data_IF_210904438017
#
_entry.id   IF_210904438017
#
_cell.length_a   1.000
_cell.length_b   1.000
_cell.length_c   1.000
_cell.angle_alpha   90.00
_cell.angle_beta   90.00
_cell.angle_gamma   90.00
#
_symmetry.space_group_name_H-M   'P 1'
#
loop_
_entity.id
_entity.type
_entity.pdbx_description
1 polymer ?
#
# COMPACT_ATOMS: atom_id res chain seq x y z
N UNK A 1 105.31 17.02 0.00
CA UNK A 1 104.33 18.07 0.53
C UNK A 1 103.28 17.97 -0.82
N UNK A 2 103.45 17.99 -2.14
CA UNK A 2 102.51 18.54 -3.24
C UNK A 2 102.10 17.07 -3.49
N UNK A 3 102.94 16.13 -3.59
CA UNK A 3 102.74 14.82 -3.76
C UNK A 3 101.92 14.06 -3.01
N UNK A 4 102.19 14.64 -1.63
CA UNK A 4 101.36 14.01 -0.58
C UNK A 4 99.73 14.71 -0.49
N UNK A 5 99.56 15.90 -1.20
CA UNK A 5 98.61 16.26 -0.86
C UNK A 5 97.51 15.91 -2.26
N UNK A 6 97.91 15.86 -3.15
CA UNK A 6 97.81 15.20 -4.50
C UNK A 6 97.03 13.92 -4.49
N UNK A 7 97.85 13.00 -3.67
CA UNK A 7 97.60 11.87 -3.20
C UNK A 7 96.09 11.57 -2.08
N UNK A 8 96.64 12.54 -0.74
CA UNK A 8 95.26 12.61 -0.02
C UNK A 8 94.07 13.36 -0.84
N UNK A 9 93.85 14.05 -2.22
CA UNK A 9 92.90 14.61 -2.66
C UNK A 9 92.23 13.67 -3.75
N UNK A 10 93.32 12.85 -4.58
CA UNK A 10 92.94 11.53 -5.15
C UNK A 10 92.04 10.36 -4.22
N UNK A 11 92.45 10.59 -3.15
CA UNK A 11 91.84 9.70 -1.96
C UNK A 11 90.16 10.33 -1.37
N UNK A 12 90.25 11.28 -1.38
CA UNK A 12 88.85 12.16 -0.95
C UNK A 12 87.96 11.70 -2.22
N UNK A 13 88.10 11.97 -3.60
CA UNK A 13 87.79 11.77 -4.85
C UNK A 13 86.90 10.49 -4.78
N UNK A 14 88.04 9.48 -4.05
CA UNK A 14 87.47 7.85 -4.86
C UNK A 14 86.93 7.87 -3.58
N UNK A 15 87.13 8.42 -2.04
CA UNK A 15 85.63 8.21 -0.86
C UNK A 15 84.51 8.46 -1.26
N UNK A 16 84.35 9.82 -2.18
CA UNK A 16 83.06 10.76 -2.78
C UNK A 16 82.25 9.83 -3.64
N UNK A 17 83.16 9.08 -4.52
CA UNK A 17 82.65 8.27 -6.17
C UNK A 17 82.28 6.95 -4.72
N UNK A 18 82.89 6.61 -4.00
CA UNK A 18 81.87 4.98 -3.18
C UNK A 18 80.76 5.34 -2.35
N UNK A 19 81.11 7.11 -1.41
CA UNK A 19 79.82 7.28 -0.95
C UNK A 19 78.24 7.29 -2.32
N UNK A 20 78.44 7.84 -3.23
CA UNK A 20 77.90 8.42 -3.96
C UNK A 20 76.90 6.95 -4.32
N UNK A 21 78.10 6.26 -5.04
CA UNK A 21 77.71 4.86 -5.58
C UNK A 21 76.74 3.92 -4.35
N UNK A 22 77.21 3.65 -3.14
CA UNK A 22 76.02 3.58 -1.73
C UNK A 22 74.85 4.29 -1.78
N UNK A 23 74.78 5.39 -1.66
CA UNK A 23 73.56 6.21 -2.16
C UNK A 23 72.58 5.81 -2.65
N UNK A 24 73.15 5.63 -4.47
CA UNK A 24 72.02 5.54 -5.45
C UNK A 24 71.72 3.96 -5.06
N UNK A 25 72.64 2.79 -4.36
CA UNK A 25 72.29 1.72 -4.38
C UNK A 25 70.99 1.60 -3.44
N UNK A 26 71.58 2.28 -2.31
CA UNK A 26 70.77 2.56 -1.02
C UNK A 26 69.02 3.37 -1.57
N UNK A 27 69.21 4.32 -2.68
CA UNK A 27 67.41 4.62 -3.23
C UNK A 27 66.91 3.47 -4.23
N UNK A 28 68.13 2.59 -5.01
CA UNK A 28 67.44 1.51 -5.67
C UNK A 28 66.73 0.29 -4.80
N UNK A 29 67.35 0.32 -3.84
CA UNK A 29 66.66 -0.69 -2.73
C UNK A 29 65.17 0.18 -2.43
N UNK A 30 65.37 1.08 -2.11
CA UNK A 30 64.15 2.17 -1.35
C UNK A 30 63.26 1.75 -2.23
N UNK A 31 63.66 1.79 -3.49
CA UNK A 31 62.59 1.97 -4.47
C UNK A 31 62.19 0.17 -5.06
N UNK A 32 62.76 -0.44 -5.04
CA UNK A 32 62.48 -1.75 -4.57
C UNK A 32 61.45 -2.45 -3.84
N UNK A 33 61.63 -1.79 -2.28
CA UNK A 33 60.93 -1.98 -1.01
C UNK A 33 59.22 -1.49 -1.61
N UNK A 34 59.29 -0.08 -2.09
CA UNK A 34 57.85 0.67 -2.56
C UNK A 34 57.30 -0.34 -3.56
N UNK A 35 57.65 -0.46 -4.09
CA UNK A 35 57.50 -1.82 -5.31
C UNK A 35 57.02 -3.08 -4.92
N UNK A 36 57.48 -3.39 -4.32
CA UNK A 36 57.21 -5.06 -3.59
C UNK A 36 56.32 -4.97 -2.71
N UNK A 37 56.22 -3.05 -2.05
CA UNK A 37 54.63 -2.73 -0.91
C UNK A 37 53.35 -2.73 -2.13
N UNK A 38 53.79 -2.24 -2.99
CA UNK A 38 52.64 -2.26 -4.18
C UNK A 38 52.13 -3.46 -4.44
N UNK A 39 53.10 -3.95 -4.98
CA UNK A 39 52.71 -5.92 -5.03
C UNK A 39 51.58 -6.79 -4.17
N UNK A 40 52.28 -6.54 -2.91
CA UNK A 40 51.68 -7.20 -1.91
C UNK A 40 50.33 -6.17 -2.32
N UNK A 41 49.92 -4.92 -1.96
CA UNK A 41 48.82 -4.58 -2.10
C UNK A 41 47.95 -4.88 -3.47
N UNK A 42 48.56 -5.25 -4.30
CA UNK A 42 47.84 -5.63 -5.74
C UNK A 42 47.49 -6.85 -5.05
N UNK A 43 48.09 -7.58 -4.81
CA UNK A 43 47.59 -9.61 -4.42
C UNK A 43 46.55 -9.18 -3.10
N UNK A 44 47.14 -8.31 -2.10
CA UNK A 44 45.47 -7.74 -1.18
C UNK A 44 44.27 -7.94 -1.84
N UNK A 45 44.50 -6.87 -2.74
CA UNK A 45 43.04 -6.27 -3.45
C UNK A 45 42.24 -7.34 -4.63
N UNK A 46 43.53 -8.55 -4.97
CA UNK A 46 42.91 -9.71 -6.09
C UNK A 46 42.06 -10.70 -4.88
N UNK A 47 42.62 -10.90 -3.76
CA UNK A 47 42.30 -11.55 -3.10
C UNK A 47 41.23 -11.46 -2.31
N UNK A 48 40.80 -10.04 -2.34
CA UNK A 48 39.63 -9.63 -1.43
C UNK A 48 38.36 -9.71 -2.57
N UNK A 49 38.49 -9.48 -3.94
CA UNK A 49 37.69 -9.25 -5.53
C UNK A 49 37.25 -11.05 -5.31
N UNK A 50 38.37 -11.66 -5.26
CA UNK A 50 37.82 -13.43 -5.28
C UNK A 50 37.42 -13.66 -4.34
N UNK A 51 37.28 -13.26 -3.24
CA UNK A 51 36.54 -13.83 -1.65
C UNK A 51 35.04 -13.10 -1.68
N UNK A 52 35.09 -12.02 -2.01
CA UNK A 52 33.59 -11.24 -2.59
C UNK A 52 33.02 -12.13 -3.65
N UNK A 53 33.90 -12.91 -4.87
CA UNK A 53 33.37 -13.09 -6.01
C UNK A 53 32.65 -15.15 -5.38
N UNK A 54 32.96 -15.26 -4.53
CA UNK A 54 33.31 -16.55 -4.05
C UNK A 54 31.76 -16.52 -3.20
N UNK A 55 31.05 -14.85 -2.58
CA UNK A 55 30.33 -15.21 -1.29
C UNK A 55 29.22 -14.76 -1.95
N UNK A 56 29.37 -14.41 -3.22
CA UNK A 56 28.17 -13.78 -4.11
C UNK A 56 27.44 -14.92 -4.72
N UNK A 57 28.24 -16.12 -4.88
CA UNK A 57 28.16 -17.40 -5.28
C UNK A 57 26.75 -18.07 -4.72
N UNK A 58 26.44 -17.54 -2.89
CA UNK A 58 25.53 -18.04 -2.29
C UNK A 58 24.43 -17.03 -1.86
N UNK A 59 23.48 -17.28 -2.72
CA UNK A 59 22.66 -16.04 -2.83
C UNK A 59 22.06 -16.47 -1.29
N UNK A 60 21.35 -15.56 -0.46
CA UNK A 60 20.87 -15.43 0.59
C UNK A 60 19.91 -14.64 0.90
N UNK A 61 18.53 -14.93 1.24
CA UNK A 61 17.60 -13.82 1.52
C UNK A 61 17.75 -12.71 2.41
N UNK A 62 17.76 -11.23 2.62
CA UNK A 62 18.55 -10.72 3.20
C UNK A 62 16.88 -10.16 4.55
N UNK A 63 15.58 -10.73 4.18
CA UNK A 63 14.77 -10.76 4.78
C UNK A 63 13.76 -11.98 5.22
N UNK A 64 13.17 -12.13 6.19
CA UNK A 64 12.39 -13.29 6.31
C UNK A 64 11.11 -13.15 5.73
N UNK A 65 10.12 -13.84 5.56
CA UNK A 65 8.68 -13.63 4.81
C UNK A 65 8.76 -14.51 3.97
N UNK A 66 7.52 -14.71 2.83
CA UNK A 66 6.62 -15.18 1.99
C UNK A 66 7.54 -15.13 0.54
N UNK A 67 7.92 -16.23 0.03
CA UNK A 67 8.73 -16.43 -1.58
C UNK A 67 7.53 -16.40 -2.59
N UNK A 68 7.69 -15.03 -3.58
CA UNK A 68 6.92 -15.01 -4.65
C UNK A 68 8.11 -15.73 -5.79
N UNK A 69 8.37 -16.26 -6.49
CA UNK A 69 8.90 -16.59 -7.66
C UNK A 69 9.37 -17.97 -8.14
N UNK A 70 10.18 -18.18 -9.31
CA UNK A 70 10.47 -19.16 -9.80
C UNK A 70 11.56 -19.95 -8.92
N UNK A 71 11.40 -21.39 -8.59
CA UNK A 71 12.27 -22.32 -7.75
C UNK A 71 13.25 -22.47 -8.71
N UNK A 72 14.45 -22.10 -8.44
CA UNK A 72 15.73 -22.21 -9.50
C UNK A 72 15.79 -23.57 -9.23
N UNK A 73 15.83 -24.81 -10.68
CA UNK A 73 16.42 -25.81 -10.68
C UNK A 73 17.89 -25.81 -10.43
N UNK A 74 18.33 -26.98 -10.08
CA UNK A 74 19.94 -27.27 -10.26
C UNK A 74 20.44 -27.87 -11.71
N UNK A 75 21.23 -27.08 -12.06
CA UNK A 75 21.94 -26.79 -13.45
C UNK A 75 21.24 -25.61 -13.94
N UNK A 76 20.10 -24.72 -13.49
CA UNK A 76 19.87 -23.23 -14.71
C UNK A 76 20.62 -22.58 -14.04
N UNK A 77 21.63 -21.97 -15.45
CA UNK A 77 22.06 -20.76 -15.71
C UNK A 77 21.62 -19.79 -15.00
N UNK A 78 22.20 -19.37 -13.93
CA UNK A 78 21.77 -17.72 -13.61
C UNK A 78 22.65 -16.51 -14.06
N UNK A 79 22.11 -15.31 -14.55
CA UNK A 79 22.38 -14.29 -14.87
C UNK A 79 22.81 -13.10 -14.20
N UNK A 80 23.57 -12.42 -13.81
CA UNK A 80 23.70 -11.26 -12.81
C UNK A 80 22.53 -10.32 -13.62
N UNK A 81 21.95 -9.69 -11.91
CA UNK A 81 20.91 -9.19 -12.21
C UNK A 81 19.85 -9.62 -12.18
N UNK A 82 19.71 -11.25 -12.61
CA UNK A 82 18.24 -11.87 -12.61
C UNK A 82 17.53 -11.69 -11.54
N UNK A 83 16.12 -11.28 -11.70
CA UNK A 83 15.09 -11.64 -10.62
C UNK A 83 14.85 -12.80 -10.37
N UNK A 84 15.33 -13.40 -8.94
CA UNK A 84 14.66 -14.66 -8.71
C UNK A 84 13.21 -14.99 -8.70
N UNK A 85 13.00 -13.73 -7.81
CA UNK A 85 11.60 -13.84 -7.09
C UNK A 85 11.40 -12.38 -6.08
N UNK A 86 10.63 -12.38 -5.83
CA UNK A 86 10.18 -11.52 -4.19
C UNK A 86 10.11 -11.94 -2.76
N UNK A 87 10.67 -11.83 -2.05
CA UNK A 87 10.06 -12.31 -0.43
C UNK A 87 9.37 -10.65 0.08
N UNK A 88 7.99 -11.01 0.47
CA UNK A 88 7.11 -10.37 1.35
C UNK A 88 6.71 -10.76 2.12
N UNK A 89 7.46 -9.99 3.32
CA UNK A 89 7.65 -9.79 5.22
C UNK A 89 5.67 -9.65 5.09
N UNK A 90 5.22 -10.20 5.99
CA UNK A 90 4.07 -10.38 6.40
C UNK A 90 3.30 -9.91 7.89
N UNK A 91 4.17 -9.50 8.30
CA UNK A 91 4.71 -9.23 9.71
C UNK A 91 4.49 -7.76 9.76
N UNK A 92 4.98 -6.82 8.86
CA UNK A 92 4.94 -5.55 8.44
C UNK A 92 4.77 -5.10 7.21
N UNK A 93 3.32 -5.02 7.75
CA UNK A 93 2.21 -4.55 6.59
C UNK A 93 2.01 -3.38 6.64
N UNK A 94 1.35 -2.63 5.53
CA UNK A 94 1.10 -0.83 5.38
C UNK A 94 -0.16 -0.82 5.01
N UNK A 95 -0.76 0.04 4.89
CA UNK A 95 -1.99 0.46 3.72
C UNK A 95 -2.03 1.88 3.88
N UNK A 96 -2.07 2.35 2.49
CA UNK A 96 -2.52 3.35 2.18
C UNK A 96 -3.41 3.99 1.77
N UNK A 97 -3.78 4.83 2.58
CA UNK A 97 -5.25 5.47 2.75
C UNK A 97 -5.29 6.76 1.41
N UNK A 98 -6.14 6.54 0.99
CA UNK A 98 -6.24 7.93 -0.04
C UNK A 98 -7.25 9.33 0.91
N UNK A 99 -6.66 9.68 1.32
CA UNK A 99 -8.02 10.88 2.08
C UNK A 99 -7.62 11.91 1.82
N UNK A 100 -8.67 13.34 1.56
CA UNK A 100 -8.23 14.15 1.11
C UNK A 100 -7.89 15.46 1.95
N UNK A 101 -7.23 16.53 1.41
CA UNK A 101 -7.05 17.45 2.29
C UNK A 101 -7.62 17.75 3.47
N UNK A 102 -8.37 17.99 3.25
CA UNK A 102 -9.65 18.28 4.48
C UNK A 102 -9.49 17.32 5.37
N UNK A 103 -9.26 15.97 5.44
CA UNK A 103 -9.41 14.71 6.45
C UNK A 103 -8.02 14.39 6.61
N UNK A 104 -6.83 15.02 5.75
CA UNK A 104 -5.68 14.91 6.46
C UNK A 104 -5.28 16.01 7.59
N UNK A 105 -6.08 16.94 7.51
CA UNK A 105 -5.94 18.15 8.22
C UNK A 105 -6.57 17.48 9.53
N UNK A 106 -7.66 16.94 9.51
CA UNK A 106 -8.25 16.22 10.62
C UNK A 106 -7.64 14.89 11.77
N UNK A 107 -6.86 14.33 10.54
CA UNK A 107 -6.18 13.51 11.39
C UNK A 107 -4.47 14.11 12.34
N UNK A 108 -3.94 15.01 11.55
CA UNK A 108 -2.93 16.19 11.81
C UNK A 108 -3.04 16.48 13.17
N UNK A 109 -2.05 16.74 13.98
CA UNK A 109 -1.47 18.03 14.86
C UNK A 109 -0.19 18.34 14.68
N UNK A 110 -0.02 18.99 15.44
CA UNK A 110 1.47 19.78 15.35
C UNK A 110 2.91 19.28 15.58
N UNK A 111 3.35 18.81 14.34
CA UNK A 111 4.43 17.93 14.18
C UNK A 111 4.37 16.95 13.82
N UNK A 112 3.28 16.39 12.79
CA UNK A 112 2.43 14.69 12.67
C UNK A 112 1.39 14.46 12.82
N UNK A 113 1.02 13.33 12.41
CA UNK A 113 -0.30 12.58 12.38
C UNK A 113 -0.44 12.23 13.85
N UNK A 114 -1.78 12.32 14.59
CA UNK A 114 -2.41 12.11 15.69
C UNK A 114 -2.57 10.30 15.58
N UNK A 115 -1.72 10.00 16.91
CA UNK A 115 -1.90 8.52 17.16
C UNK A 115 -3.60 7.89 17.77
N UNK A 116 -4.21 7.63 16.57
CA UNK A 116 -5.60 7.39 16.48
C UNK A 116 -5.23 6.23 15.78
N UNK A 117 -6.30 5.55 16.41
CA UNK A 117 -7.13 4.04 16.14
C UNK A 117 -7.20 4.14 15.01
N UNK A 118 -6.96 2.77 13.84
CA UNK A 118 -7.85 2.47 12.73
C UNK A 118 -8.07 0.92 12.64
N UNK A 119 -9.25 1.12 12.46
CA UNK A 119 -10.07 -0.25 11.94
C UNK A 119 -10.30 -0.87 10.66
N UNK A 120 -9.44 -1.53 10.25
CA UNK A 120 -9.63 -2.10 8.67
C UNK A 120 -10.51 -3.25 8.99
N UNK A 121 -11.21 -3.23 7.77
CA UNK A 121 -12.12 -4.40 7.31
C UNK A 121 -11.90 -4.37 5.42
N UNK A 122 -12.11 -5.87 5.54
CA UNK A 122 -11.76 -6.28 3.96
C UNK A 122 -13.53 -6.45 3.92
N UNK A 123 -13.85 -6.07 2.30
CA UNK A 123 -15.10 -6.33 1.83
C UNK A 123 -15.36 -7.68 1.48
N UNK A 124 -16.76 -8.01 1.61
CA UNK A 124 -16.62 -9.68 1.43
C UNK A 124 -16.48 -10.42 2.64
N UNK A 125 -16.02 -10.14 3.97
CA UNK A 125 -15.52 -11.09 4.53
C UNK A 125 -15.33 -10.45 5.99
N UNK A 126 -16.04 -11.23 6.94
CA UNK A 126 -16.10 -10.73 8.73
C UNK A 126 -14.74 -10.13 8.98
N UNK A 127 -13.02 -10.18 8.48
CA UNK A 127 -12.35 -9.84 8.67
C UNK A 127 -11.59 -8.63 9.03
N UNK A 128 -11.62 -8.28 10.29
CA UNK A 128 -10.90 -6.68 11.31
C UNK A 128 -9.49 -6.88 11.45
N UNK A 129 -9.16 -5.62 11.17
CA UNK A 129 -7.96 -5.40 11.92
C UNK A 129 -7.41 -4.52 12.82
N UNK A 130 -6.79 -4.34 13.70
CA UNK A 130 -6.33 -3.02 14.17
C UNK A 130 -4.47 -2.25 13.56
N UNK A 131 -4.97 -1.14 13.34
CA UNK A 131 -4.08 -0.47 12.28
C UNK A 131 -3.68 1.30 13.23
N UNK A 132 -2.43 1.25 13.42
CA UNK A 132 -2.53 3.04 13.93
C UNK A 132 -1.75 4.01 12.58
N UNK A 133 -2.06 5.21 12.56
CA UNK A 133 -1.55 6.04 11.50
C UNK A 133 -0.21 6.64 11.51
N UNK A 134 0.90 6.30 10.95
CA UNK A 134 2.38 6.38 10.74
C UNK A 134 2.97 7.61 10.12
N UNK A 135 2.66 8.46 8.75
CA UNK A 135 3.22 9.09 8.34
C UNK A 135 2.20 9.53 6.82
N UNK A 136 2.62 10.81 6.86
CA UNK A 136 1.57 11.22 5.10
C UNK A 136 2.74 11.21 4.53
N UNK A 137 2.80 10.23 3.19
CA UNK A 137 3.56 10.01 1.89
C UNK A 137 3.14 10.77 0.65
N UNK A 138 3.81 11.29 0.26
CA UNK A 138 4.09 12.07 -0.97
C UNK A 138 4.22 11.34 -2.27
N UNK A 139 3.31 10.47 -3.18
CA UNK A 139 3.50 9.82 -4.01
C UNK A 139 3.68 10.73 -5.33
N UNK A 140 4.61 10.45 -6.10
CA UNK A 140 4.20 11.35 -7.80
C UNK A 140 3.10 10.64 -8.27
N UNK A 141 2.14 10.90 -9.22
CA UNK A 141 1.55 10.59 -9.59
C UNK A 141 1.29 10.96 -11.01
N UNK A 142 1.33 10.20 -12.45
CA UNK A 142 1.29 10.89 -13.95
C UNK A 142 -0.19 11.69 -13.84
N UNK A 143 -0.99 11.07 -13.44
CA UNK A 143 -2.59 12.04 -13.31
C UNK A 143 -2.78 13.28 -12.97
N UNK A 144 -2.50 13.21 -11.94
CA UNK A 144 -2.71 14.34 -10.28
C UNK A 144 -1.40 15.16 -10.09
N UNK A 145 -0.04 14.58 -10.83
CA UNK A 145 0.83 15.12 -10.19
C UNK A 145 1.55 15.07 -8.49
N UNK A 146 0.66 15.33 -7.78
CA UNK A 146 1.21 14.34 -6.52
C UNK A 146 0.29 14.03 -5.97
N UNK A 147 0.49 12.61 -5.50
CA UNK A 147 -1.13 11.93 -4.72
C UNK A 147 -0.23 12.16 -3.35
N UNK A 148 -1.02 12.65 -2.34
CA UNK A 148 -1.07 12.78 -0.66
C UNK A 148 -1.94 11.38 -0.30
N UNK A 149 -1.08 10.73 0.47
CA UNK A 149 -1.28 9.20 0.85
C UNK A 149 -1.03 9.01 2.15
N UNK A 150 -2.30 8.95 3.20
CA UNK A 150 -1.80 8.12 4.56
C UNK A 150 -1.04 7.27 4.68
N UNK A 151 -0.28 6.72 5.25
CA UNK A 151 0.25 5.33 5.68
C UNK A 151 -0.18 4.77 6.91
N UNK A 152 -0.95 3.43 7.12
CA UNK A 152 -1.05 3.05 8.46
C UNK A 152 -0.22 1.92 8.35
N UNK A 153 -0.17 1.39 9.49
CA UNK A 153 0.87 0.00 9.80
C UNK A 153 -0.35 -0.26 10.87
N UNK A 154 0.16 -2.16 10.17
CA UNK A 154 -0.74 -3.09 11.18
C UNK A 154 -0.38 -3.41 12.04
N UNK A 155 -1.08 -3.81 13.35
CA UNK A 155 -0.33 -4.39 14.56
C UNK A 155 0.12 -5.08 14.88
N UNK A 156 1.52 -5.65 15.23
CA UNK A 156 1.44 -7.27 14.88
C UNK A 156 1.04 -8.05 15.55
N UNK A 157 0.43 -9.38 14.70
CA UNK A 157 0.15 -10.12 15.50
C UNK A 157 -1.85 -9.84 15.18
N UNK A 158 -2.09 -8.71 14.23
CA UNK A 158 -3.59 -8.70 13.82
C UNK A 158 -4.03 -10.06 12.99
N UNK A 159 -2.92 -11.25 12.74
CA UNK A 159 -3.53 -12.30 11.74
C UNK A 159 -4.73 -13.32 11.98
N UNK A 160 -5.50 -13.58 10.83
CA UNK A 160 -4.96 -13.49 9.49
C UNK A 160 -4.91 -12.29 8.91
N UNK A 161 -3.51 -12.07 8.70
CA UNK A 161 -3.46 -10.26 8.00
C UNK A 161 -3.72 -10.47 6.57
N UNK A 162 -3.69 -8.94 5.99
CA UNK A 162 -4.47 -8.71 4.86
C UNK A 162 -3.60 -8.80 4.04
N UNK A 163 -4.11 -9.82 2.16
CA UNK A 163 -2.76 -9.88 1.93
C UNK A 163 -2.44 -8.59 0.90
N UNK A 164 -1.09 -8.31 0.27
CA UNK A 164 -0.84 -7.48 -0.53
C UNK A 164 -1.72 -7.39 -1.66
N UNK A 165 -1.93 -6.22 -1.80
CA UNK A 165 -2.95 -6.02 -3.03
C UNK A 165 -4.39 -5.87 -2.64
N UNK A 166 -4.80 -6.50 -1.78
CA UNK A 166 -6.16 -6.94 -1.08
C UNK A 166 -6.81 -5.22 -0.68
N UNK A 167 -7.84 -4.62 -0.89
CA UNK A 167 -8.29 -3.25 -0.73
C UNK A 167 -9.12 -3.54 0.30
N UNK A 168 -9.44 -2.50 1.34
CA UNK A 168 -9.77 -2.31 2.66
C UNK A 168 -10.22 -1.20 3.16
N UNK A 169 -11.28 -1.11 3.90
CA UNK A 169 -11.35 -0.02 3.86
C UNK A 169 -11.55 0.24 5.41
N UNK A 170 -11.10 1.71 5.78
CA UNK A 170 -10.44 2.29 6.92
C UNK A 170 -11.16 2.76 7.45
N UNK A 171 -11.84 2.53 8.94
CA UNK A 171 -12.27 3.58 9.96
C UNK A 171 -11.44 3.83 10.90
N UNK A 172 -11.57 5.56 11.22
CA UNK A 172 -10.37 6.00 11.69
C UNK A 172 -10.89 6.64 13.02
N UNK A 173 -10.89 6.24 14.26
CA UNK A 173 -11.32 6.97 14.99
C UNK A 173 -10.94 8.15 15.55
N UNK A 174 -11.84 9.36 14.86
CA UNK A 174 -11.49 10.76 15.31
C UNK A 174 -11.52 11.42 16.59
N UNK A 175 -10.98 12.33 17.53
CA UNK A 175 -11.56 12.56 18.87
C UNK A 175 -12.97 13.11 18.85
N UNK A 176 -13.75 13.02 20.01
CA UNK A 176 -14.93 13.33 20.27
C UNK A 176 -14.77 14.98 19.91
N UNK A 177 -15.45 15.68 19.34
CA UNK A 177 -16.17 16.49 19.28
C UNK A 177 -17.24 17.07 19.97
N UNK A 178 -16.93 18.31 21.19
CA UNK A 178 -17.16 18.96 22.20
C UNK A 178 -18.00 20.00 22.03
N UNK A 179 -19.45 20.31 22.63
CA UNK A 179 -20.59 21.43 22.66
C UNK A 179 -20.47 21.90 20.73
N UNK A 180 -21.29 20.69 20.74
CA UNK A 180 -21.76 20.65 18.94
C UNK A 180 -23.66 20.59 19.06
N UNK A 181 -24.21 21.33 18.03
CA UNK A 181 -25.35 21.21 17.62
C UNK A 181 -25.47 20.24 16.48
N UNK A 182 -26.33 18.99 16.85
CA UNK A 182 -26.82 18.59 15.15
C UNK A 182 -27.70 19.00 15.02
N UNK A 183 -27.84 19.13 13.35
CA UNK A 183 -28.40 19.70 12.41
C UNK A 183 -28.67 18.91 11.44
N UNK A 184 -29.79 18.49 10.93
CA UNK A 184 -30.38 17.20 9.64
C UNK A 184 -29.62 18.37 8.38
N UNK A 185 -29.22 17.46 7.53
CA UNK A 185 -28.37 17.94 6.67
C UNK A 185 -29.17 18.75 5.70
N UNK A 186 -30.76 18.73 5.28
CA UNK A 186 -31.58 19.02 4.87
C UNK A 186 -32.05 20.71 5.63
N UNK A 187 -31.57 21.39 7.04
CA UNK A 187 -31.64 22.73 7.25
C UNK A 187 -30.55 23.38 7.20
N UNK A 188 -29.33 22.59 6.47
CA UNK A 188 -28.62 23.78 6.47
C UNK A 188 -28.45 24.00 5.18
N UNK A 189 -27.83 24.94 4.27
CA UNK A 189 -28.01 25.40 2.91
C UNK A 189 -26.13 24.96 2.72
N UNK A 190 -25.55 25.10 1.48
CA UNK A 190 -24.08 24.96 0.84
C UNK A 190 -23.46 26.38 1.36
N UNK A 191 -24.35 27.50 2.18
CA UNK A 191 -23.64 28.89 2.23
C UNK A 191 -23.02 28.61 3.57
N UNK A 192 -23.75 27.48 4.33
CA UNK A 192 -23.31 27.58 5.97
C UNK A 192 -24.65 28.30 6.54
N UNK A 193 -25.65 28.53 6.45
CA UNK A 193 -27.00 29.09 6.72
C UNK A 193 -28.19 28.16 6.46
N UNK A 194 -28.75 28.63 7.59
CA UNK A 194 -30.26 28.04 8.76
C UNK A 194 -31.39 29.14 8.40
N UNK A 195 -32.44 28.48 8.08
CA UNK A 195 -33.05 29.62 8.58
C UNK A 195 -33.90 29.13 9.85
N UNK A 196 -34.30 30.49 10.40
CA UNK A 196 -34.46 30.77 12.08
C UNK A 196 -35.53 32.12 12.05
N UNK A 197 -37.05 31.25 12.36
CA UNK A 197 -38.05 32.15 12.81
C UNK A 197 -37.34 33.25 13.85
N UNK A 198 -38.03 34.68 13.61
CA UNK A 198 -38.38 35.85 14.88
C UNK A 198 -39.14 35.59 15.44
N UNK A 199 -39.60 36.42 16.22
CA UNK A 199 -40.48 36.85 17.22
C UNK A 199 -41.70 36.58 16.60
N UNK A 200 -41.87 37.42 15.35
CA UNK A 200 -42.96 37.23 14.42
C UNK A 200 -43.10 36.50 13.27
N UNK A 201 -42.65 35.10 13.99
CA UNK A 201 -42.70 33.85 13.07
C UNK A 201 -41.87 34.29 11.46
N UNK A 202 -40.75 35.20 11.53
CA UNK A 202 -40.73 35.52 9.91
C UNK A 202 -39.51 34.73 9.84
N UNK A 203 -39.25 33.88 8.84
CA UNK A 203 -37.65 33.39 8.41
C UNK A 203 -36.57 34.31 8.49
N UNK A 204 -35.85 34.51 9.04
CA UNK A 204 -34.40 35.32 8.67
C UNK A 204 -33.12 33.95 8.09
N UNK A 205 -32.29 34.20 7.56
CA UNK A 205 -31.36 33.47 7.65
C UNK A 205 -30.15 33.40 8.11
N UNK A 206 -29.67 32.53 8.93
CA UNK A 206 -28.56 33.26 9.80
C UNK A 206 -27.53 31.78 9.72
N UNK A 207 -26.23 32.97 9.49
CA UNK A 207 -24.82 32.04 9.25
C UNK A 207 -24.64 30.75 11.16
N UNK A 208 -24.60 29.82 10.26
CA UNK A 208 -23.35 28.77 11.20
C UNK A 208 -22.30 28.18 11.05
N UNK A 209 -21.48 27.62 12.17
CA UNK A 209 -20.27 27.79 11.53
C UNK A 209 -20.39 26.09 11.58
N UNK A 210 -19.94 25.45 10.32
CA UNK A 210 -19.61 23.57 10.42
C UNK A 210 -18.83 23.21 10.76
N UNK A 211 -18.92 22.56 11.57
CA UNK A 211 -17.82 21.67 11.87
C UNK A 211 -17.55 20.20 11.30
N UNK A 212 -18.71 19.60 11.44
CA UNK A 212 -18.84 18.43 10.97
C UNK A 212 -19.56 18.12 9.88
N UNK A 213 -19.61 17.25 8.45
CA UNK A 213 -20.81 16.35 8.19
C UNK A 213 -20.60 15.40 8.29
N UNK A 214 -21.95 14.50 8.73
CA UNK A 214 -21.83 13.02 9.10
C UNK A 214 -23.42 12.56 8.36
N UNK A 215 -23.16 12.79 6.79
CA UNK A 215 -24.21 11.98 6.38
C UNK A 215 -25.56 12.70 6.36
N UNK A 216 -26.32 12.25 6.91
CA UNK A 216 -27.60 12.87 7.29
C UNK A 216 -27.97 14.01 8.15
N UNK A 217 -26.78 13.99 9.12
CA UNK A 217 -26.29 15.11 9.81
C UNK A 217 -25.17 16.10 9.73
N UNK A 218 -25.19 16.90 10.12
CA UNK A 218 -24.38 17.94 10.30
C UNK A 218 -23.95 18.66 11.21
N UNK A 219 -22.56 18.60 11.94
CA UNK A 219 -22.81 18.92 13.61
C UNK A 219 -21.88 20.50 13.09
N UNK A 220 -22.50 21.70 13.77
CA UNK A 220 -22.00 23.06 13.89
C UNK A 220 -21.83 23.24 15.51
N UNK A 221 -21.08 24.31 15.32
CA UNK A 221 -20.98 25.39 16.56
C UNK A 221 -22.20 25.17 17.67
N UNK A 222 -22.14 25.35 18.75
CA UNK A 222 -23.28 25.41 19.82
C UNK A 222 -24.00 26.50 19.19
N UNK A 223 -25.55 25.94 18.97
CA UNK A 223 -26.90 26.78 18.50
C UNK A 223 -27.80 26.89 19.60
N UNK A 224 -28.37 28.44 20.16
CA UNK A 224 -29.49 28.54 20.84
C UNK A 224 -30.81 29.04 20.75
N UNK A 225 -31.00 28.79 18.94
CA UNK A 225 -32.15 29.14 18.35
C UNK A 225 -32.75 28.00 17.64
N UNK A 226 -34.46 28.44 17.40
CA UNK A 226 -35.22 27.27 16.74
C UNK A 226 -34.95 27.02 15.15
N UNK A 227 -35.19 26.50 14.61
CA UNK A 227 -34.52 26.22 13.34
C UNK A 227 -35.78 25.25 12.20
N UNK A 228 -35.90 25.39 11.15
CA UNK A 228 -36.15 24.89 10.15
C UNK A 228 -35.79 23.39 9.78
N UNK A 229 -36.12 22.47 10.03
CA UNK A 229 -35.36 20.67 9.73
C UNK A 229 -36.02 20.60 8.51
N UNK A 230 -36.56 20.81 7.77
CA UNK A 230 -36.97 20.43 5.88
C UNK A 230 -37.48 21.70 5.23
N UNK A 231 -36.66 22.15 4.62
CA UNK A 231 -36.51 23.39 3.37
C UNK A 231 -37.52 22.56 2.54
N UNK A 232 -38.71 22.84 2.08
CA UNK A 232 -39.48 22.67 0.92
C UNK A 232 -38.89 24.00 0.16
N UNK A 233 -38.65 23.95 -1.40
CA UNK A 233 -38.01 24.84 -2.13
C UNK A 233 -38.71 26.39 -2.12
N UNK A 234 -39.98 26.27 -1.99
CA UNK A 234 -40.79 27.90 -1.92
C UNK A 234 -40.44 28.06 -0.32
N UNK A 235 -39.83 27.65 0.59
CA UNK A 235 -39.46 28.42 2.04
C UNK A 235 -38.14 29.17 2.13
N UNK A 236 -38.02 30.31 2.25
CA UNK A 236 -37.13 31.34 2.06
C UNK A 236 -37.30 32.57 3.17
N UNK A 237 -36.44 33.21 3.27
CA UNK A 237 -36.15 34.12 4.21
C UNK A 237 -37.07 35.07 3.84
N UNK A 238 -37.83 35.72 4.57
CA UNK A 238 -39.13 37.22 5.26
C UNK A 238 -40.00 36.56 4.81
N UNK A 239 -40.35 34.82 4.61
CA UNK A 239 -42.06 34.60 4.60
C UNK A 239 -41.81 34.26 6.53
N UNK A 240 -43.15 34.19 6.80
CA UNK A 240 -44.39 34.29 7.76
C UNK A 240 -44.66 32.70 7.71
N UNK A 241 -44.07 31.76 8.74
CA UNK A 241 -44.52 30.58 8.73
C UNK A 241 -45.54 30.55 10.01
N UNK A 242 -45.92 29.19 9.99
CA UNK A 242 -47.14 28.81 11.30
C UNK A 242 -45.83 27.42 11.69
N UNK A 243 -45.39 27.44 12.78
CA UNK A 243 -44.47 26.79 13.46
C UNK A 243 -44.93 25.21 13.70
N UNK A 244 -44.67 24.45 12.84
CA UNK A 244 -45.00 23.22 13.52
C UNK A 244 -43.98 22.25 14.44
N UNK A 245 -44.24 22.82 15.70
CA UNK A 245 -43.50 21.78 17.27
C UNK A 245 -43.63 20.26 16.99
N UNK A 246 -42.62 19.63 16.84
CA UNK A 246 -42.89 18.15 17.02
C UNK A 246 -42.91 17.89 17.66
N UNK A 247 -44.55 17.43 17.94
CA UNK A 247 -45.15 16.76 19.73
C UNK A 247 -44.23 15.73 19.86
N UNK A 248 -43.69 15.55 20.62
CA UNK A 248 -42.36 14.85 21.04
C UNK A 248 -42.11 13.40 20.86
N UNK A 249 -40.63 13.27 20.03
CA UNK A 249 -40.59 12.20 19.90
C UNK A 249 -39.71 12.49 18.54
N UNK A 250 -38.75 13.31 18.57
CA UNK A 250 -37.18 13.71 17.89
C UNK A 250 -36.35 13.06 18.30
N UNK A 251 -36.05 12.02 17.77
CA UNK A 251 -34.70 11.25 18.00
C UNK A 251 -33.79 11.30 19.46
N UNK A 252 -34.11 10.49 19.54
CA UNK A 252 -32.81 10.04 20.95
C UNK A 252 -31.43 9.53 19.66
N UNK A 253 -30.85 9.99 20.27
CA UNK A 253 -29.28 9.71 19.41
C UNK A 253 -28.95 8.78 19.64
N UNK A 254 -28.68 7.23 19.00
CA UNK A 254 -28.05 5.67 18.45
C UNK A 254 -27.16 6.03 19.55
N UNK A 255 -28.36 5.14 20.87
CA UNK A 255 -27.21 4.41 21.99
C UNK A 255 -26.28 3.73 21.55
N UNK A 256 -25.11 3.59 22.37
CA UNK A 256 -23.96 3.06 21.77
C UNK A 256 -24.27 1.74 22.22
N UNK A 257 -23.95 0.48 21.84
CA UNK A 257 -24.55 -1.06 21.72
C UNK A 257 -24.10 -1.45 22.71
N UNK A 258 -23.88 -1.28 24.34
CA UNK A 258 -23.10 -1.78 25.32
C UNK A 258 -24.24 -2.90 25.91
N UNK A 259 -24.15 -3.95 25.06
CA UNK A 259 -24.22 -4.93 25.45
C UNK A 259 -23.48 -6.38 26.26
N UNK A 260 -23.61 -5.93 26.99
CA UNK A 260 -22.97 -6.72 28.23
C UNK A 260 -23.88 -7.25 29.06
N UNK A 261 -24.11 -8.35 28.30
CA UNK A 261 -24.86 -9.57 28.93
C UNK A 261 -23.76 -10.74 29.59
N UNK A 262 -23.42 -10.01 30.87
CA UNK A 262 -23.07 -10.95 31.83
C UNK A 262 -23.94 -12.29 32.57
N UNK A 263 -24.23 -13.52 32.14
CA UNK A 263 -25.17 -14.94 32.62
C UNK A 263 -24.01 -15.70 33.11
N UNK A 264 -23.77 -15.60 34.26
CA UNK A 264 -23.34 -16.56 35.46
C UNK A 264 -24.18 -16.94 36.39
N UNK A 265 -24.84 -17.83 36.35
CA UNK A 265 -25.14 -18.98 37.55
C UNK A 265 -25.92 -20.23 36.99
N UNK A 266 -25.74 -21.33 37.81
CA UNK A 266 -25.67 -22.92 37.33
C UNK A 266 -26.20 -23.61 37.62
N UNK A 267 -26.46 -24.52 36.95
CA UNK A 267 -26.54 -26.33 37.12
C UNK A 267 -26.25 -26.91 36.52
N UNK A 268 -25.62 -28.17 36.83
CA UNK A 268 -25.52 -29.78 36.35
C UNK A 268 -25.78 -30.15 38.01
N UNK A 269 -26.63 -31.87 37.38
CA UNK A 269 -25.42 -32.66 36.85
C UNK A 269 -26.58 -33.73 35.98
N UNK A 270 -26.07 -34.42 35.43
CA UNK A 270 -25.35 -36.06 35.74
C UNK A 270 -25.29 -36.81 34.58
N UNK A 271 -24.43 -37.73 34.66
CA UNK A 271 -23.19 -38.51 33.88
C UNK A 271 -24.20 -40.15 34.47
N UNK A 272 -23.93 -41.25 33.61
CA UNK A 272 -22.38 -42.30 33.21
C UNK A 272 -22.70 -42.65 31.98
N UNK A 273 -21.86 -42.92 31.36
CA UNK A 273 -21.38 -44.20 30.94
C UNK A 273 -21.40 -44.91 29.55
N UNK A 274 -19.94 -44.73 28.76
CA UNK A 274 -19.38 -46.04 28.29
C UNK A 274 -19.49 -46.04 26.63
N UNK A 275 -18.48 -46.49 26.60
CA UNK A 275 -17.37 -47.00 25.27
C UNK A 275 -18.04 -47.27 23.65
N UNK A 276 -16.89 -47.15 22.99
CA UNK A 276 -17.64 -48.46 21.74
C UNK A 276 -16.71 -47.49 20.61
N UNK A 277 -15.94 -47.33 19.82
CA UNK A 277 -15.21 -47.10 18.55
C UNK A 277 -15.15 -48.65 17.88
N UNK A 278 -15.69 -48.87 16.91
CA UNK A 278 -14.31 -48.83 15.91
C UNK A 278 -14.98 -48.45 14.20
N UNK A 279 -14.14 -47.86 14.17
CA UNK A 279 -13.50 -47.96 12.68
C UNK A 279 -14.34 -47.96 11.58
N UNK A 280 -14.37 -47.07 10.00
CA UNK A 280 -14.89 -47.33 8.94
C UNK A 280 -13.95 -46.34 8.09
N UNK A 281 -13.10 -47.04 7.48
CA UNK A 281 -12.20 -46.39 6.44
C UNK A 281 -13.05 -46.58 4.92
N UNK A 282 -12.35 -46.19 3.84
CA UNK A 282 -13.27 -44.65 2.91
C UNK A 282 -13.45 -45.18 1.91
N UNK A 283 -14.80 -44.27 1.08
CA UNK A 283 -15.08 -44.90 -0.53
C UNK A 283 -16.76 -44.03 -0.77
N UNK A 284 -16.34 -43.09 -1.58
CA UNK A 284 -17.11 -42.38 -2.69
C UNK A 284 -17.65 -41.08 -2.50
N UNK A 285 -17.16 -39.99 -3.07
CA UNK A 285 -17.73 -38.56 -3.30
C UNK A 285 -19.06 -38.51 -3.33
N UNK A 286 -19.09 -37.60 -2.95
CA UNK A 286 -20.63 -36.87 -3.34
C UNK A 286 -20.99 -35.66 -3.64
N UNK A 287 -21.52 -35.81 -4.88
CA UNK A 287 -21.74 -34.65 -5.33
C UNK A 287 -23.12 -33.85 -5.27
N UNK A 288 -22.90 -32.44 -4.45
CA UNK A 288 -23.68 -31.59 -4.68
C UNK A 288 -23.35 -29.89 -4.77
N UNK A 289 -24.44 -29.16 -4.97
CA UNK A 289 -24.08 -28.33 -6.53
C UNK A 289 -23.32 -26.95 -5.37
N UNK A 290 -22.72 -26.64 -6.96
CA UNK A 290 -22.39 -25.21 -6.81
C UNK A 290 -23.00 -24.35 -7.53
N UNK A 291 -23.66 -23.09 -7.15
CA UNK A 291 -23.76 -22.30 -8.17
C UNK A 291 -23.43 -21.08 -7.20
N UNK A 292 -22.86 -20.28 -8.42
CA UNK A 292 -22.57 -18.72 -8.08
C UNK A 292 -21.65 -18.40 -9.44
N UNK A 293 -21.96 -16.93 -9.36
CA UNK A 293 -21.98 -16.56 -10.70
C UNK A 293 -20.74 -15.82 -11.68
N UNK A 294 -20.51 -15.98 -12.72
CA UNK A 294 -19.77 -14.75 -13.88
C UNK A 294 -18.96 -15.40 -14.65
N UNK A 295 -19.16 -16.62 -15.23
CA UNK A 295 -18.64 -17.46 -16.56
C UNK A 295 -19.62 -17.50 -17.64
N UNK A 296 -19.92 -16.50 -18.71
CA UNK A 296 -20.24 -17.23 -19.87
C UNK A 296 -19.39 -18.29 -20.34
N UNK A 297 -20.17 -18.86 -21.47
CA UNK A 297 -19.48 -20.36 -22.22
C UNK A 297 -18.47 -20.18 -22.90
N UNK A 298 -17.37 -19.99 -22.30
CA UNK A 298 -16.45 -20.43 -23.21
C UNK A 298 -16.50 -21.44 -24.58
N UNK A 299 -16.32 -20.76 -25.80
CA UNK A 299 -16.07 -21.61 -26.96
C UNK A 299 -14.95 -21.86 -28.17
N UNK A 300 -14.98 -23.12 -28.24
CA UNK A 300 -13.78 -23.46 -29.12
C UNK A 300 -13.96 -23.20 -30.31
N UNK A 301 -13.26 -21.85 -31.17
CA UNK A 301 -13.01 -21.64 -32.20
C UNK A 301 -12.96 -22.97 -33.09
N UNK A 302 -13.48 -23.19 -34.59
CA UNK A 302 -13.23 -24.10 -35.80
C UNK A 302 -12.01 -23.13 -36.05
N UNK A 303 -10.40 -23.73 -36.35
CA UNK A 303 -9.51 -23.16 -37.13
C UNK A 303 -9.38 -22.35 -38.50
N UNK A 304 -10.50 -22.37 -39.08
CA UNK A 304 -11.01 -21.80 -40.55
C UNK A 304 -11.55 -20.58 -40.19
N UNK A 305 -12.20 -20.60 -38.76
CA UNK A 305 -12.98 -19.08 -39.02
C UNK A 305 -11.86 -18.28 -37.96
N UNK A 306 -10.65 -18.92 -37.18
CA UNK A 306 -9.89 -17.69 -36.69
C UNK A 306 -8.90 -17.24 -37.47
N UNK A 307 -7.95 -18.10 -38.90
CA UNK A 307 -7.86 -17.24 -39.72
C UNK A 307 -8.91 -16.31 -40.64
N UNK A 308 -9.83 -16.53 -40.61
CA UNK A 308 -10.11 -15.55 -41.57
C UNK A 308 -10.27 -14.17 -40.72
N UNK A 309 -10.65 -14.16 -39.32
CA UNK A 309 -10.71 -13.18 -37.92
C UNK A 309 -9.23 -12.35 -37.95
N UNK A 310 -7.87 -13.17 -38.54
CA UNK A 310 -6.92 -12.67 -38.30
C UNK A 310 -6.37 -12.09 -39.21
N UNK A 311 -6.85 -12.64 -40.39
CA UNK A 311 -6.36 -11.62 -41.80
C UNK A 311 -7.32 -9.99 -41.87
N UNK A 312 -8.50 -10.06 -41.43
CA UNK A 312 -9.65 -8.97 -41.47
C UNK A 312 -8.69 -8.36 -40.53
N UNK A 313 -8.15 -8.83 -39.24
CA UNK A 313 -7.51 -7.65 -38.29
C UNK A 313 -6.18 -6.98 -39.05
N UNK A 314 -4.98 -8.17 -39.41
CA UNK A 314 -4.17 -7.20 -40.02
C UNK A 314 -4.28 -6.17 -41.21
N UNK A 315 -5.69 -6.53 -41.95
CA UNK A 315 -6.11 -5.48 -43.01
C UNK A 315 -6.82 -4.31 -42.90
N UNK A 316 -7.18 -4.31 -41.60
CA UNK A 316 -7.56 -3.11 -40.87
C UNK A 316 -6.46 -1.97 -40.58
N UNK A 317 -6.61 -0.97 -41.51
CA UNK A 317 -5.54 0.56 -41.12
C UNK A 317 -6.26 1.49 -39.85
N UNK A 318 -7.41 1.14 -39.25
CA UNK A 318 -8.07 1.96 -38.34
C UNK A 318 -8.14 1.62 -36.77
N UNK A 319 -6.99 0.82 -36.64
CA UNK A 319 -6.69 0.54 -35.34
C UNK A 319 -5.12 1.04 -34.83
N UNK A 320 -4.92 1.56 -33.87
CA UNK A 320 -3.57 1.85 -33.42
C UNK A 320 -2.86 0.51 -33.18
N UNK A 321 -1.91 0.37 -33.67
CA UNK A 321 -0.89 -0.77 -33.26
C UNK A 321 -0.63 -1.65 -31.95
N UNK A 322 -0.29 -0.94 -31.08
CA UNK A 322 -0.72 -1.70 -29.37
C UNK A 322 -2.18 -2.65 -29.47
N UNK A 323 -3.42 -1.98 -29.89
CA UNK A 323 -4.55 -2.47 -29.82
C UNK A 323 -4.61 -3.97 -30.65
N UNK A 324 -4.03 -3.40 -32.17
CA UNK A 324 -3.70 -4.87 -32.83
C UNK A 324 -3.13 -5.97 -32.33
N UNK A 325 -1.85 -5.72 -31.51
CA UNK A 325 -0.63 -6.63 -31.19
C UNK A 325 -1.19 -7.12 -30.12
N UNK A 326 -2.70 -6.76 -29.11
CA UNK A 326 -3.11 -7.35 -27.94
C UNK A 326 -4.76 -8.30 -28.66
N UNK A 327 -5.53 -7.58 -29.87
CA UNK A 327 -6.44 -8.82 -30.34
C UNK A 327 -5.42 -10.00 -30.79
N UNK A 328 -4.19 -9.90 -31.65
CA UNK A 328 -3.94 -10.70 -32.04
C UNK A 328 -3.30 -12.35 -31.00
N UNK A 329 -2.61 -11.52 -29.94
CA UNK A 329 -2.72 -12.17 -28.82
C UNK A 329 -3.58 -13.05 -27.93
N UNK A 330 -4.54 -12.57 -27.78
CA UNK A 330 -6.01 -12.77 -27.49
C UNK A 330 -6.63 -14.21 -27.88
N UNK A 331 -6.48 -13.90 -29.36
CA UNK A 331 -7.07 -15.13 -30.95
C UNK A 331 -5.76 -15.86 -30.95
N UNK A 332 -4.62 -15.88 -30.00
CA UNK A 332 -3.73 -16.44 -30.13
C UNK A 332 -4.08 -18.26 -29.09
N UNK A 333 -4.52 -17.40 -28.09
CA UNK A 333 -5.41 -18.77 -27.53
C UNK A 333 -6.61 -19.69 -27.79
N UNK A 334 -6.32 -21.13 -27.59
CA UNK A 334 -7.64 -22.10 -27.87
C UNK A 334 -8.69 -21.52 -27.19
N UNK A 335 -9.31 -20.91 -26.55
CA UNK A 335 -10.62 -20.44 -25.87
C UNK A 335 -10.17 -19.14 -26.03
N UNK A 336 -11.45 -18.64 -26.50
CA UNK A 336 -11.67 -17.38 -27.10
C UNK A 336 -13.48 -16.52 -25.88
N UNK A 337 -13.39 -15.41 -24.81
CA UNK A 337 -14.86 -15.64 -24.45
C UNK A 337 -15.68 -14.79 -25.85
N UNK A 338 -17.05 -15.61 -25.55
CA UNK A 338 -17.95 -14.99 -26.72
C UNK A 338 -18.40 -13.24 -26.41
N UNK A 339 -18.34 -12.59 -25.26
CA UNK A 339 -17.98 -10.97 -25.09
C UNK A 339 -17.17 -10.71 -26.16
N UNK A 340 -15.86 -10.85 -26.18
CA UNK A 340 -14.99 -10.14 -26.89
C UNK A 340 -14.99 -10.55 -28.55
N UNK A 341 -15.59 -11.30 -28.97
CA UNK A 341 -16.27 -11.68 -30.45
C UNK A 341 -16.98 -11.10 -30.81
N UNK A 342 -18.05 -10.45 -30.05
CA UNK A 342 -19.17 -10.18 -30.64
C UNK A 342 -18.99 -8.41 -30.30
N UNK A 343 -18.16 -8.48 -29.45
CA UNK A 343 -17.39 -6.75 -29.79
C UNK A 343 -16.62 -6.68 -30.89
N UNK A 344 -16.12 -7.72 -31.39
CA UNK A 344 -14.72 -7.16 -32.73
C UNK A 344 -16.32 -7.63 -34.21
N UNK A 345 -17.53 -8.27 -33.88
CA UNK A 345 -18.15 -8.04 -35.11
C UNK A 345 -19.30 -6.85 -34.74
N UNK A 346 -19.36 -6.02 -33.74
CA UNK A 346 -20.32 -5.30 -33.60
C UNK A 346 -19.46 -3.72 -33.99
N UNK A 347 -17.75 -3.97 -33.97
CA UNK A 347 -16.94 -2.45 -34.17
C UNK A 347 -17.09 -2.57 -35.80
N UNK A 348 -17.47 -2.45 -36.52
CA UNK A 348 -17.43 -1.39 -37.45
C UNK A 348 -17.55 -0.23 -37.66
#
# INVERSE_FOLDING_TARGET
MQTDADTAHLSLLTAQQTLAASRSALADLEAEEDQLGLDIDDAGRATRTAARALADLTITAGLSGTYHGTVPVIGDALSNGEELGTITDLDALEVRLDLTAREIARVSAVGGLMPLKVSLSTPGTPRQYEAQLHHVSLTASDDIGTARQVVAWLEPGACPCPLPGEFVLANIQEPALRDVTLLPASAVTLADEVLVPDADNRLQTRKVERLRAMGDFIAVAPVDFDYVVQRSPQIGAGLVISPQWPEGDAGAPPEADDTTTDAHRPASPTAPARAGNPEREPGQPRAGPAGGPGGGPAVTLAPERRAALIARIKASDTMPERQRDRALQVLAQDSVPEAFLQRLETQD
#
